data_IF_095957510938
#
_entry.id   IF_095957510938
#
_cell.length_a   1.000
_cell.length_b   1.000
_cell.length_c   1.000
_cell.angle_alpha   90.00
_cell.angle_beta   90.00
_cell.angle_gamma   90.00
#
_symmetry.space_group_name_H-M   'P 1'
#
loop_
_entity.id
_entity.type
_entity.pdbx_description
1 polymer ?
#
# COMPACT_ATOMS: atom_id res chain seq x y z
N UNK A 1 -34.06 26.89 24.03
CA UNK A 1 -33.30 28.13 23.02
C UNK A 1 -32.18 27.32 23.75
N UNK A 2 -31.13 26.89 22.93
CA UNK A 2 -29.93 26.16 22.89
C UNK A 2 -28.98 27.23 21.96
N UNK A 3 -27.96 28.24 22.67
CA UNK A 3 -27.43 29.16 21.96
C UNK A 3 -26.06 27.70 20.71
N UNK A 4 -26.18 27.58 19.48
CA UNK A 4 -25.63 27.06 18.61
C UNK A 4 -23.77 27.97 18.53
N UNK A 5 -22.95 27.75 19.36
CA UNK A 5 -21.39 28.59 19.38
C UNK A 5 -21.10 27.31 18.03
N UNK A 6 -20.98 28.52 17.02
CA UNK A 6 -19.68 28.36 15.93
C UNK A 6 -18.09 27.18 16.56
N UNK A 7 -17.45 26.48 15.82
CA UNK A 7 -15.90 26.56 16.09
C UNK A 7 -14.96 27.33 15.53
N UNK A 8 -14.11 27.80 16.35
CA UNK A 8 -13.11 28.61 15.40
C UNK A 8 -12.59 28.14 14.59
N UNK A 9 -12.13 29.87 13.76
CA UNK A 9 -11.61 29.69 12.04
C UNK A 9 -10.58 28.84 12.22
N UNK A 10 -10.38 28.47 10.83
CA UNK A 10 -8.39 27.78 10.43
C UNK A 10 -7.58 28.84 10.39
N UNK A 11 -6.66 28.57 10.49
CA UNK A 11 -5.32 29.95 10.17
C UNK A 11 -5.69 30.20 8.76
N UNK A 12 -6.64 30.95 8.12
CA UNK A 12 -6.23 32.02 7.10
C UNK A 12 -6.23 33.24 7.54
N UNK A 13 -5.18 34.31 7.24
CA UNK A 13 -5.03 35.70 7.65
C UNK A 13 -3.85 35.50 8.56
N UNK A 14 -2.49 35.15 7.91
CA UNK A 14 -0.95 35.91 8.58
C UNK A 14 -0.57 36.14 7.21
N UNK A 15 -0.62 37.65 6.92
CA UNK A 15 -0.38 39.06 5.88
C UNK A 15 1.20 38.70 6.56
N UNK A 16 2.22 38.01 5.40
CA UNK A 16 3.83 37.78 5.49
C UNK A 16 3.97 39.02 4.39
N UNK A 17 3.32 40.64 4.44
CA UNK A 17 4.18 41.40 4.12
C UNK A 17 3.66 42.92 4.91
N UNK A 18 4.70 42.68 6.46
CA UNK A 18 4.41 44.03 7.39
C UNK A 18 6.25 43.98 7.08
N UNK A 19 6.59 45.01 7.12
CA UNK A 19 7.65 45.84 7.24
C UNK A 19 7.26 46.25 8.96
N UNK A 20 8.82 45.35 9.49
CA UNK A 20 8.91 45.65 10.96
C UNK A 20 10.57 46.01 10.88
N UNK A 21 11.29 47.13 10.55
CA UNK A 21 12.80 47.08 11.44
C UNK A 21 12.32 47.20 13.02
N UNK A 22 13.05 46.09 13.42
CA UNK A 22 13.71 46.41 14.62
C UNK A 22 14.65 45.67 14.84
N UNK A 23 15.74 45.55 15.26
CA UNK A 23 17.15 44.49 15.21
C UNK A 23 17.03 43.58 16.88
N UNK A 24 17.10 42.24 16.74
CA UNK A 24 17.60 41.42 17.68
C UNK A 24 17.32 40.40 17.18
N UNK A 25 18.31 39.75 15.53
CA UNK A 25 17.77 38.28 15.08
C UNK A 25 18.96 37.47 15.48
N UNK A 26 19.31 36.72 16.73
CA UNK A 26 19.87 35.48 17.62
C UNK A 26 20.04 34.87 16.72
N UNK A 27 19.81 34.06 15.40
CA UNK A 27 20.16 33.15 14.71
C UNK A 27 20.63 33.55 13.31
N UNK A 28 21.52 34.87 13.44
CA UNK A 28 22.32 34.99 12.26
C UNK A 28 24.27 34.39 12.61
N UNK A 29 24.31 33.48 13.35
CA UNK A 29 25.49 32.82 13.83
C UNK A 29 26.09 31.37 13.34
N UNK A 30 24.80 30.80 12.73
CA UNK A 30 25.34 29.55 12.35
C UNK A 30 25.17 29.33 11.22
N UNK A 31 25.97 29.96 10.09
CA UNK A 31 26.50 29.51 8.93
C UNK A 31 28.33 28.85 9.11
N UNK A 32 28.20 27.91 8.40
CA UNK A 32 30.27 27.18 8.08
C UNK A 32 30.27 27.48 6.65
N UNK A 33 31.39 28.19 6.74
CA UNK A 33 31.87 29.00 5.18
C UNK A 33 32.00 27.24 4.34
N UNK A 34 31.74 27.42 3.15
CA UNK A 34 32.43 26.90 1.69
C UNK A 34 32.92 27.44 1.08
N UNK A 35 33.97 27.05 0.38
CA UNK A 35 34.83 28.25 -0.36
C UNK A 35 34.97 28.39 -1.73
N UNK A 36 35.07 28.92 -2.92
CA UNK A 36 34.57 29.74 -4.06
C UNK A 36 34.94 29.01 -5.62
N UNK A 37 33.93 29.27 -6.23
CA UNK A 37 33.68 28.68 -8.13
C UNK A 37 33.57 29.94 -8.51
N UNK A 38 34.78 30.48 -9.26
CA UNK A 38 34.97 31.53 -10.78
C UNK A 38 34.40 31.28 -11.82
N UNK A 39 34.25 32.43 -11.66
CA UNK A 39 33.46 33.48 -13.11
C UNK A 39 33.01 32.59 -14.06
N UNK A 40 31.67 33.50 -14.50
CA UNK A 40 31.76 34.55 -15.55
C UNK A 40 31.58 33.79 -17.38
N UNK A 41 30.71 33.96 -18.05
CA UNK A 41 30.49 35.69 -18.43
C UNK A 41 29.11 35.04 -19.34
N UNK A 42 28.22 35.95 -19.44
CA UNK A 42 27.25 36.37 -20.39
C UNK A 42 26.71 37.95 -20.91
N UNK A 43 27.49 37.98 -22.23
CA UNK A 43 26.57 39.35 -22.64
C UNK A 43 26.51 38.75 -24.29
N UNK A 44 25.55 39.20 -24.81
CA UNK A 44 25.08 40.20 -25.63
C UNK A 44 23.72 39.64 -26.93
N UNK A 45 23.15 41.30 -27.09
CA UNK A 45 21.96 40.96 -27.37
C UNK A 45 22.17 41.48 -29.02
N UNK A 46 21.03 41.26 -29.63
CA UNK A 46 20.38 41.81 -30.70
C UNK A 46 19.17 41.22 -31.47
N UNK A 47 18.14 42.30 -31.55
CA UNK A 47 17.20 41.98 -32.73
C UNK A 47 17.45 42.73 -33.80
N UNK A 48 16.47 41.46 -34.78
CA UNK A 48 15.88 42.34 -36.01
C UNK A 48 15.16 41.59 -37.48
N UNK A 49 13.98 41.60 -37.20
CA UNK A 49 12.88 42.21 -38.17
C UNK A 49 12.72 41.38 -39.83
N UNK A 50 11.57 41.21 -39.72
CA UNK A 50 10.69 41.05 -41.36
C UNK A 50 11.54 40.22 -42.52
N UNK A 51 10.39 39.51 -43.28
CA UNK A 51 9.94 39.11 -44.47
C UNK A 51 9.36 38.16 -44.95
N UNK A 52 8.49 38.46 -45.48
CA UNK A 52 7.18 37.59 -46.38
C UNK A 52 8.11 36.48 -47.28
N UNK A 53 7.47 35.49 -47.61
CA UNK A 53 7.05 35.13 -49.27
C UNK A 53 6.51 34.02 -49.05
N UNK A 54 5.64 33.59 -50.32
CA UNK A 54 4.78 32.55 -50.43
C UNK A 54 5.13 31.73 -51.66
N UNK A 55 5.24 30.45 -51.31
CA UNK A 55 5.22 29.75 -52.80
C UNK A 55 4.17 28.17 -52.23
N UNK A 56 3.00 28.38 -52.87
CA UNK A 56 2.58 26.85 -53.24
C UNK A 56 3.41 25.60 -54.23
N UNK A 57 3.39 24.57 -53.49
CA UNK A 57 2.92 23.74 -54.79
C UNK A 57 2.60 21.74 -53.60
N UNK A 58 1.29 21.73 -54.66
CA UNK A 58 0.87 20.47 -54.47
C UNK A 58 1.79 19.07 -54.92
N UNK A 59 2.02 17.45 -54.02
CA UNK A 59 2.44 16.32 -54.81
C UNK A 59 1.60 15.37 -54.41
N UNK A 60 0.33 14.86 -55.14
CA UNK A 60 -0.30 13.64 -54.68
C UNK A 60 0.72 12.67 -55.34
N UNK A 61 0.83 11.31 -54.37
CA UNK A 61 0.84 10.07 -54.93
C UNK A 61 0.05 8.76 -54.08
N UNK A 62 -0.44 8.39 -55.04
CA UNK A 62 -1.22 6.86 -54.67
C UNK A 62 -0.72 5.87 -55.07
N UNK A 63 -0.68 5.03 -54.06
CA UNK A 63 -0.77 3.66 -54.75
C UNK A 63 -0.91 2.29 -53.60
N UNK A 64 -1.88 1.37 -54.40
CA UNK A 64 -2.78 0.35 -53.83
C UNK A 64 -2.07 -0.71 -52.75
N UNK A 65 -3.06 -1.42 -51.54
CA UNK A 65 -2.71 -2.33 -51.08
C UNK A 65 -4.05 -3.59 -51.97
N UNK A 66 -3.95 -4.81 -51.63
CA UNK A 66 -4.66 -5.54 -52.17
C UNK A 66 -5.91 -6.12 -50.99
N UNK A 67 -7.29 -5.95 -50.84
CA UNK A 67 -8.07 -6.73 -50.02
C UNK A 67 -7.96 -8.29 -50.06
N UNK A 68 -7.82 -8.99 -49.20
CA UNK A 68 -8.28 -10.47 -49.04
C UNK A 68 -9.68 -10.27 -47.85
N UNK A 69 -10.86 -10.86 -48.62
CA UNK A 69 -12.09 -11.08 -48.07
C UNK A 69 -11.92 -12.46 -46.77
N UNK A 70 -12.46 -11.98 -45.51
CA UNK A 70 -12.64 -13.46 -45.00
C UNK A 70 -13.94 -12.99 -44.06
N UNK A 71 -14.67 -14.20 -44.12
CA UNK A 71 -16.24 -14.57 -43.84
C UNK A 71 -16.60 -13.81 -42.07
N UNK A 72 -17.92 -13.77 -42.39
CA UNK A 72 -17.91 -13.49 -40.81
C UNK A 72 -18.45 -14.46 -40.06
N UNK A 73 -17.62 -15.01 -38.65
CA UNK A 73 -17.89 -15.86 -38.18
C UNK A 73 -18.43 -15.13 -36.66
N UNK A 74 -19.83 -15.41 -37.09
CA UNK A 74 -20.92 -14.46 -35.26
C UNK A 74 -20.60 -15.50 -34.00
N UNK A 75 -19.34 -15.11 -33.19
CA UNK A 75 -19.01 -15.28 -32.04
C UNK A 75 -19.19 -13.94 -31.03
N UNK A 76 -20.45 -13.63 -30.78
CA UNK A 76 -20.48 -12.64 -29.34
C UNK A 76 -19.03 -13.27 -28.21
N UNK A 77 -18.44 -11.80 -28.44
CA UNK A 77 -17.66 -12.36 -27.14
C UNK A 77 -18.32 -11.94 -25.96
N UNK A 78 -18.59 -12.31 -24.72
CA UNK A 78 -19.08 -12.08 -23.62
C UNK A 78 -17.73 -11.18 -23.07
N UNK A 79 -17.88 -9.63 -23.05
CA UNK A 79 -16.35 -8.33 -22.89
C UNK A 79 -16.85 -8.08 -21.88
N UNK A 80 -16.08 -8.36 -20.46
CA UNK A 80 -15.99 -7.78 -19.44
C UNK A 80 -15.93 -5.99 -19.99
N UNK A 81 -16.33 -5.27 -18.87
CA UNK A 81 -16.13 -3.60 -19.48
C UNK A 81 -15.06 -3.35 -19.60
N UNK A 82 -14.58 -2.65 -20.03
CA UNK A 82 -13.69 -1.59 -20.63
C UNK A 82 -13.20 -0.58 -19.88
N UNK A 83 -12.49 0.11 -19.75
CA UNK A 83 -11.50 0.86 -18.58
C UNK A 83 -12.49 1.95 -19.03
N UNK A 84 -12.96 2.34 -20.20
CA UNK A 84 -13.75 3.46 -20.79
C UNK A 84 -15.54 3.43 -20.40
N UNK A 85 -16.20 2.45 -19.80
CA UNK A 85 -17.20 1.70 -19.86
C UNK A 85 -17.31 2.32 -18.42
N UNK A 86 -15.75 1.68 -17.33
CA UNK A 86 -15.90 2.51 -16.04
C UNK A 86 -15.69 3.54 -15.77
N UNK A 87 -15.49 4.83 -16.49
CA UNK A 87 -15.46 5.98 -16.24
C UNK A 87 -16.61 6.85 -17.09
N UNK A 88 -17.64 5.96 -18.10
CA UNK A 88 -18.50 6.79 -18.47
C UNK A 88 -19.78 6.50 -17.29
N UNK A 89 -19.35 5.60 -16.17
CA UNK A 89 -20.86 5.39 -15.69
C UNK A 89 -20.57 6.44 -13.96
N UNK A 90 -19.93 7.82 -13.99
CA UNK A 90 -19.63 8.54 -13.31
C UNK A 90 -21.09 9.25 -13.43
N UNK A 91 -22.22 8.48 -12.87
CA UNK A 91 -22.85 9.30 -11.40
C UNK A 91 -22.23 8.64 -10.11
N UNK A 92 -22.07 9.92 -9.05
CA UNK A 92 -21.27 9.96 -7.85
C UNK A 92 -21.36 8.10 -7.09
N UNK A 93 -20.40 7.00 -7.75
CA UNK A 93 -20.39 6.04 -7.17
C UNK A 93 -19.42 6.01 -5.80
N UNK A 94 -19.44 5.65 -5.14
CA UNK A 94 -19.30 5.31 -3.71
C UNK A 94 -19.31 3.87 -3.23
N UNK A 95 -18.37 3.48 -2.43
CA UNK A 95 -18.34 2.24 -1.57
C UNK A 95 -17.65 3.04 -0.20
N UNK A 96 -17.97 3.27 0.57
CA UNK A 96 -17.53 3.44 2.25
C UNK A 96 -17.43 1.90 3.05
N UNK A 97 -16.23 1.72 3.64
CA UNK A 97 -16.15 0.56 4.47
C UNK A 97 -15.50 0.58 5.72
N UNK A 98 -16.38 0.00 7.06
CA UNK A 98 -15.65 0.33 8.00
C UNK A 98 -15.60 -0.86 8.68
N UNK A 99 -14.48 -1.08 9.35
CA UNK A 99 -14.56 -2.27 10.81
C UNK A 99 -14.67 -1.93 12.00
N UNK A 100 -15.80 -2.69 12.19
CA UNK A 100 -15.46 -2.08 13.74
C UNK A 100 -14.62 -3.46 14.73
N UNK A 101 -15.30 -3.31 16.27
CA UNK A 101 -14.54 -3.68 17.02
C UNK A 101 -14.95 -5.47 17.35
N UNK A 102 -13.85 -6.38 17.29
CA UNK A 102 -14.10 -7.52 16.89
C UNK A 102 -14.56 -8.42 18.27
N UNK A 103 -15.81 -9.31 17.72
CA UNK A 103 -16.38 -10.22 18.24
C UNK A 103 -15.67 -11.51 18.45
N UNK A 104 -16.02 -12.04 19.75
CA UNK A 104 -15.34 -13.77 19.93
C UNK A 104 -16.41 -14.51 19.83
N UNK A 105 -16.22 -15.55 18.63
CA UNK A 105 -17.05 -16.15 18.03
C UNK A 105 -16.90 -17.57 18.82
N UNK A 106 -17.57 -18.26 19.22
CA UNK A 106 -17.88 -19.59 19.62
C UNK A 106 -16.82 -19.97 20.92
N UNK A 107 -16.83 -21.27 21.60
CA UNK A 107 -17.07 -21.52 22.85
C UNK A 107 -15.52 -22.30 22.77
N UNK A 108 -14.69 -22.37 23.63
CA UNK A 108 -13.69 -23.26 23.82
C UNK A 108 -12.51 -23.10 22.94
N UNK A 109 -11.27 -24.50 22.98
CA UNK A 109 -10.84 -24.40 22.04
C UNK A 109 -10.75 -24.29 20.50
N UNK A 110 -12.27 -23.94 20.52
CA UNK A 110 -12.42 -23.70 18.65
C UNK A 110 -12.75 -22.25 18.40
N UNK A 111 -12.71 -21.21 19.47
CA UNK A 111 -12.55 -19.81 19.34
C UNK A 111 -12.17 -19.57 18.68
N UNK A 112 -12.92 -18.16 18.09
CA UNK A 112 -11.98 -17.08 16.93
C UNK A 112 -12.54 -16.13 17.21
N UNK A 113 -11.66 -15.12 16.94
CA UNK A 113 -12.06 -13.87 16.42
C UNK A 113 -12.49 -12.98 15.16
N UNK A 114 -13.64 -12.49 14.87
CA UNK A 114 -14.32 -11.84 14.01
C UNK A 114 -14.05 -10.96 13.84
N UNK A 115 -14.40 -9.98 12.89
CA UNK A 115 -14.53 -8.75 12.90
C UNK A 115 -16.07 -8.11 11.42
N UNK A 116 -16.67 -7.45 12.38
CA UNK A 116 -17.89 -6.65 12.11
C UNK A 116 -17.61 -5.44 10.93
N UNK A 117 -17.59 -6.06 9.57
CA UNK A 117 -17.36 -5.47 8.41
C UNK A 117 -18.71 -4.94 7.89
N UNK A 118 -19.03 -3.36 7.90
CA UNK A 118 -19.89 -2.63 7.23
C UNK A 118 -19.82 -2.34 6.43
N UNK A 119 -20.87 -2.17 5.42
CA UNK A 119 -20.46 -1.35 4.11
C UNK A 119 -21.26 -0.28 3.75
N UNK A 120 -21.19 0.61 3.22
CA UNK A 120 -22.70 1.24 2.78
C UNK A 120 -22.00 1.85 1.59
N UNK A 121 -22.48 1.41 -0.07
CA UNK A 121 -22.71 2.04 -0.92
C UNK A 121 -23.85 1.88 -2.37
N UNK A 122 -23.92 3.14 -3.37
CA UNK A 122 -24.83 3.26 -4.07
C UNK A 122 -24.10 2.50 -5.47
N UNK A 123 -23.20 1.51 -5.35
CA UNK A 123 -22.60 0.74 -6.41
C UNK A 123 -24.17 -0.05 -6.95
N UNK A 124 -24.53 -0.22 -8.32
CA UNK A 124 -25.34 -1.02 -8.75
C UNK A 124 -25.07 -2.42 -8.83
N UNK A 125 -23.82 -2.81 -8.46
CA UNK A 125 -22.73 -3.98 -8.38
C UNK A 125 -23.67 -4.98 -7.52
N UNK A 126 -23.78 -4.20 -6.02
CA UNK A 126 -24.15 -4.53 -4.54
C UNK A 126 -25.62 -4.92 -4.53
N UNK A 127 -26.11 -6.30 -4.02
CA UNK A 127 -27.38 -6.33 -3.24
C UNK A 127 -28.22 -5.21 -2.58
N UNK A 128 -27.10 -5.16 -1.74
CA UNK A 128 -27.63 -3.62 -0.87
C UNK A 128 -26.90 -2.74 -0.78
N UNK A 129 -27.55 -1.54 -0.45
CA UNK A 129 -26.61 -0.51 -0.22
C UNK A 129 -26.26 -0.51 1.50
N UNK A 130 -26.82 -1.09 1.66
CA UNK A 130 -26.08 -0.97 3.28
C UNK A 130 -26.34 -2.71 3.77
N UNK A 131 -25.00 -3.01 4.31
CA UNK A 131 -24.96 -4.50 4.94
C UNK A 131 -23.59 -4.75 5.98
N UNK A 132 -23.73 -5.54 6.54
CA UNK A 132 -22.88 -5.67 7.63
C UNK A 132 -22.69 -7.44 7.71
N UNK A 133 -21.53 -7.74 7.74
CA UNK A 133 -20.93 -9.58 7.71
C UNK A 133 -19.75 -9.70 8.99
N UNK A 134 -20.00 -10.60 9.48
CA UNK A 134 -18.76 -11.44 10.12
C UNK A 134 -17.75 -11.66 9.36
N UNK A 135 -16.65 -11.83 9.64
CA UNK A 135 -15.41 -12.21 8.96
C UNK A 135 -14.18 -12.05 9.97
N UNK A 136 -13.83 -13.23 10.19
CA UNK A 136 -12.42 -13.71 10.63
C UNK A 136 -11.31 -13.21 10.02
N UNK A 137 -9.86 -13.10 10.42
CA UNK A 137 -8.46 -12.60 9.94
C UNK A 137 -8.67 -13.40 8.97
N UNK A 138 -8.72 -14.62 9.06
CA UNK A 138 -7.92 -15.52 7.88
C UNK A 138 -8.90 -15.62 6.93
N UNK A 139 -9.74 -14.93 6.73
CA UNK A 139 -11.02 -14.85 5.60
C UNK A 139 -10.11 -13.45 4.92
N UNK A 140 -9.73 -12.42 5.51
CA UNK A 140 -9.05 -11.56 4.57
C UNK A 140 -7.99 -11.80 4.07
N UNK A 141 -7.29 -13.36 4.24
CA UNK A 141 -6.04 -13.62 4.21
C UNK A 141 -6.37 -14.69 2.66
N UNK A 142 -7.44 -15.24 2.93
CA UNK A 142 -8.33 -16.06 2.09
C UNK A 142 -8.45 -14.78 0.43
N UNK A 143 -9.38 -14.00 0.84
CA UNK A 143 -9.47 -13.19 0.25
C UNK A 143 -7.91 -12.67 -0.98
N UNK A 144 -7.22 -11.95 0.08
CA UNK A 144 -6.20 -11.55 -0.73
C UNK A 144 -5.45 -12.24 -1.70
N UNK A 145 -5.02 -13.67 -1.02
CA UNK A 145 -4.73 -15.10 -2.09
C UNK A 145 -5.25 -15.36 -3.20
N UNK A 146 -6.46 -15.14 -3.53
CA UNK A 146 -7.88 -15.23 -4.67
C UNK A 146 -7.03 -14.02 -5.61
N UNK A 147 -7.03 -12.45 -4.77
CA UNK A 147 -7.23 -11.66 -5.97
C UNK A 147 -5.41 -11.65 -6.21
N UNK A 148 -4.60 -12.41 -5.26
CA UNK A 148 -3.15 -12.46 -6.05
C UNK A 148 -2.93 -13.36 -6.94
N UNK A 149 -3.79 -14.37 -6.97
CA UNK A 149 -3.95 -15.54 -7.72
C UNK A 149 -4.13 -14.89 -9.17
N UNK A 150 -5.01 -13.94 -9.37
CA UNK A 150 -6.13 -13.66 -10.43
C UNK A 150 -5.39 -12.94 -10.66
N UNK A 151 -4.69 -11.37 -10.30
CA UNK A 151 -4.49 -10.06 -10.83
C UNK A 151 -3.13 -10.15 -11.13
N UNK A 152 -2.42 -10.83 -10.15
CA UNK A 152 -0.49 -10.20 -10.11
C UNK A 152 -0.34 -10.89 -11.28
N UNK A 153 -0.35 -11.67 -11.58
CA UNK A 153 -0.14 -12.62 -13.23
C UNK A 153 -0.49 -11.29 -14.48
N UNK A 154 -1.18 -10.61 -14.28
CA UNK A 154 -1.59 -9.64 -15.10
C UNK A 154 -1.35 -7.85 -14.95
N UNK A 155 -0.51 -7.99 -13.49
CA UNK A 155 0.12 -6.90 -13.65
C UNK A 155 -0.18 -5.92 -12.56
N UNK A 156 -1.33 -6.36 -11.68
CA UNK A 156 -2.12 -5.44 -11.39
C UNK A 156 -1.79 -5.17 -9.82
N UNK A 157 -1.04 -4.33 -9.21
CA UNK A 157 -0.73 -4.15 -7.42
C UNK A 157 -1.82 -4.49 -6.50
N UNK A 158 -1.81 -5.42 -5.67
CA UNK A 158 -2.91 -5.72 -5.13
C UNK A 158 -2.47 -5.65 -3.75
N UNK A 159 -3.13 -4.67 -3.12
CA UNK A 159 -2.95 -3.79 -1.51
C UNK A 159 -2.39 -4.98 -0.53
N UNK A 160 -1.39 -4.08 0.04
CA UNK A 160 -0.89 -5.59 1.12
C UNK A 160 -1.73 -6.36 2.10
N UNK A 161 -1.66 -7.60 2.27
CA UNK A 161 -1.94 -8.32 3.14
C UNK A 161 -1.75 -8.07 4.76
N UNK A 162 -2.48 -7.86 5.35
CA UNK A 162 -2.86 -7.78 7.21
C UNK A 162 -1.33 -8.47 7.58
N UNK A 163 -0.55 -8.12 8.29
CA UNK A 163 0.25 -8.93 8.87
C UNK A 163 0.03 -10.35 9.83
N UNK A 164 0.07 -11.66 9.60
CA UNK A 164 0.00 -12.51 10.99
C UNK A 164 1.05 -12.10 11.78
N UNK A 165 0.50 -11.32 12.92
CA UNK A 165 1.12 -11.25 13.94
C UNK A 165 1.02 -12.41 15.01
N UNK A 166 2.08 -13.13 14.45
CA UNK A 166 2.55 -14.54 15.43
C UNK A 166 2.48 -13.90 17.19
N UNK A 167 3.35 -12.72 17.37
CA UNK A 167 3.36 -12.19 18.80
C UNK A 167 2.71 -11.93 19.46
N UNK A 168 1.69 -11.65 19.02
CA UNK A 168 0.31 -11.35 19.74
C UNK A 168 -0.91 -11.68 19.95
N UNK A 169 -1.04 -12.69 19.18
CA UNK A 169 -1.74 -14.52 19.55
C UNK A 169 -1.68 -14.70 20.41
N UNK A 170 -0.17 -14.53 21.38
CA UNK A 170 0.63 -15.24 22.32
C UNK A 170 0.03 -14.54 23.64
N UNK A 171 -0.02 -12.87 23.08
CA UNK A 171 -0.62 -12.09 24.35
C UNK A 171 -1.70 -11.75 24.62
N UNK A 172 -2.49 -12.01 23.60
CA UNK A 172 -4.18 -11.48 23.73
C UNK A 172 -4.55 -13.07 24.60
N UNK A 173 -3.69 -14.07 24.43
CA UNK A 173 -4.34 -15.28 25.22
C UNK A 173 -4.23 -15.23 26.75
N UNK A 174 -2.66 -14.59 27.08
CA UNK A 174 -2.10 -14.32 28.64
C UNK A 174 -2.45 -13.13 29.20
N UNK A 175 -3.17 -12.11 28.76
CA UNK A 175 -4.22 -10.75 29.24
C UNK A 175 -5.82 -11.13 29.14
N UNK A 176 -5.91 -12.18 29.46
CA UNK A 176 -7.25 -12.29 29.37
C UNK A 176 -7.49 -12.80 31.19
N UNK A 177 -6.98 -12.36 32.03
CA UNK A 177 -6.99 -11.89 33.48
C UNK A 177 -7.48 -10.80 33.60
N UNK A 178 -8.77 -10.59 34.30
CA UNK A 178 -9.63 -9.20 34.17
C UNK A 178 -9.11 -8.15 35.23
N UNK A 179 -8.06 -8.68 36.00
CA UNK A 179 -7.51 -6.74 36.98
C UNK A 179 -6.24 -7.10 36.43
N UNK A 180 -5.64 -6.35 36.10
CA UNK A 180 -4.72 -5.27 35.93
C UNK A 180 -4.40 -4.92 34.95
N UNK A 181 -4.70 -3.38 34.04
CA UNK A 181 -4.26 -3.07 32.82
C UNK A 181 -3.08 -3.29 32.23
N UNK A 182 -3.17 -4.06 31.50
CA UNK A 182 -1.98 -4.00 30.07
C UNK A 182 -2.74 -3.18 28.90
N UNK A 183 -2.39 -2.41 28.48
CA UNK A 183 -2.56 -1.39 27.28
C UNK A 183 -2.67 -2.08 26.21
N UNK A 184 -1.51 -2.86 26.25
CA UNK A 184 -1.00 -3.49 24.81
C UNK A 184 -2.08 -4.62 24.45
N UNK A 185 -2.89 -5.78 24.95
CA UNK A 185 -3.89 -6.28 24.24
C UNK A 185 -4.48 -5.68 23.16
N UNK A 186 -5.33 -4.29 23.95
CA UNK A 186 -6.57 -3.59 22.61
C UNK A 186 -5.49 -3.06 22.05
N UNK A 187 -4.34 -2.14 21.99
CA UNK A 187 -3.91 -1.97 21.22
C UNK A 187 -3.59 -3.04 19.94
N UNK A 188 -3.27 -4.24 20.21
CA UNK A 188 -3.18 -5.11 19.16
C UNK A 188 -4.42 -5.13 18.16
N UNK A 189 -4.78 -5.66 19.09
CA UNK A 189 -6.48 -5.52 17.93
C UNK A 189 -7.45 -4.68 17.64
N UNK A 190 -7.12 -3.07 17.66
CA UNK A 190 -6.83 -1.94 17.28
C UNK A 190 -6.27 -2.03 16.20
N UNK A 191 -4.95 -1.87 16.22
CA UNK A 191 -3.81 -2.05 15.24
C UNK A 191 -4.36 -3.01 14.06
N UNK A 192 -4.71 -4.28 14.20
CA UNK A 192 -5.17 -5.07 13.24
C UNK A 192 -6.52 -4.74 12.76
N UNK A 193 -7.39 -4.36 13.39
CA UNK A 193 -8.85 -3.84 12.43
C UNK A 193 -8.23 -2.88 12.02
N UNK A 194 -7.66 -1.62 12.14
CA UNK A 194 -7.22 -0.60 10.82
C UNK A 194 -6.61 -1.15 10.09
N UNK A 195 -5.35 -2.36 10.16
CA UNK A 195 -5.11 -2.93 9.19
C UNK A 195 -5.87 -3.43 7.94
N UNK A 196 -7.18 -4.00 8.65
CA UNK A 196 -7.78 -4.78 8.07
C UNK A 196 -8.56 -3.84 6.76
N UNK A 197 -9.12 -2.49 7.82
CA UNK A 197 -9.87 -1.64 6.93
C UNK A 197 -9.21 -0.97 5.88
N UNK A 198 -8.06 -0.70 6.16
CA UNK A 198 -7.52 -0.14 5.32
C UNK A 198 -7.24 -0.57 3.95
N UNK A 199 -7.09 -1.97 4.44
CA UNK A 199 -6.52 -3.32 2.77
C UNK A 199 -8.36 -3.31 2.82
N UNK A 200 -9.06 -3.15 3.29
CA UNK A 200 -10.61 -3.50 2.35
C UNK A 200 -10.87 -1.71 1.22
N UNK A 201 -10.72 -0.77 2.17
CA UNK A 201 -10.81 0.58 1.43
C UNK A 201 -9.75 0.84 0.32
N UNK A 202 -8.79 0.06 0.46
CA UNK A 202 -7.49 -0.01 -0.86
C UNK A 202 -8.28 -0.53 -2.00
N UNK A 203 -8.72 -1.86 -1.27
CA UNK A 203 -9.36 -2.95 -2.51
C UNK A 203 -10.53 -2.23 -3.37
N UNK A 204 -11.31 -1.92 -2.46
CA UNK A 204 -12.75 -0.76 -2.96
C UNK A 204 -12.23 0.22 -3.76
N UNK A 205 -10.91 1.10 -3.51
CA UNK A 205 -10.51 2.16 -4.35
C UNK A 205 -9.91 1.78 -5.68
N UNK A 206 -9.41 0.49 -5.83
CA UNK A 206 -8.99 -0.25 -7.16
C UNK A 206 -10.39 -0.42 -8.21
N UNK A 207 -10.16 -0.23 -9.50
CA UNK A 207 -11.02 -0.32 -10.37
C UNK A 207 -11.60 -1.33 -10.34
N UNK A 208 -10.95 -2.07 -10.72
CA UNK A 208 -10.89 -3.77 -11.05
C UNK A 208 -11.45 -4.63 -9.88
N UNK A 209 -10.31 -4.52 -8.78
CA UNK A 209 -10.43 -5.35 -7.53
C UNK A 209 -12.22 -5.09 -7.36
N UNK A 210 -12.81 -3.73 -7.13
CA UNK A 210 -14.13 -3.64 -6.43
C UNK A 210 -14.86 -4.49 -7.53
N UNK A 211 -14.74 -4.95 -8.54
CA UNK A 211 -15.69 -5.47 -9.60
C UNK A 211 -15.52 -6.81 -8.88
N UNK A 212 -14.29 -7.45 -8.65
CA UNK A 212 -14.20 -8.97 -8.39
C UNK A 212 -15.03 -9.43 -7.75
N UNK A 213 -15.82 -10.49 -8.00
CA UNK A 213 -16.73 -11.59 -7.61
C UNK A 213 -16.13 -11.96 -6.03
N UNK A 214 -15.28 -12.84 -5.75
CA UNK A 214 -14.67 -12.62 -4.80
C UNK A 214 -14.38 -11.75 -3.48
N UNK A 215 -14.46 -10.19 -3.90
CA UNK A 215 -14.22 -9.13 -2.79
C UNK A 215 -15.67 -9.27 -2.76
N UNK A 216 -16.89 -9.12 -3.77
CA UNK A 216 -18.17 -8.85 -3.42
C UNK A 216 -18.65 -10.04 -2.61
N UNK A 217 -18.50 -11.30 -2.55
CA UNK A 217 -18.37 -12.45 -2.24
C UNK A 217 -18.75 -12.34 -0.92
N UNK A 218 -17.09 -11.63 -0.23
CA UNK A 218 -16.48 -11.35 1.01
C UNK A 218 -17.31 -10.35 1.40
N UNK A 219 -17.77 -9.41 0.83
CA UNK A 219 -18.27 -8.45 1.18
C UNK A 219 -20.25 -8.15 1.69
N UNK A 220 -20.79 -9.22 0.80
CA UNK A 220 -22.33 -9.55 0.80
C UNK A 220 -22.31 -11.02 1.50
N UNK A 221 -21.78 -12.00 1.69
CA UNK A 221 -22.23 -13.22 1.94
C UNK A 221 -22.39 -13.48 3.46
N UNK A 222 -23.62 -13.61 3.82
CA UNK A 222 -23.84 -13.60 5.12
C UNK A 222 -23.34 -15.25 5.58
N UNK A 223 -22.72 -15.97 5.01
CA UNK A 223 -22.21 -17.48 5.34
C UNK A 223 -21.21 -17.58 5.77
N UNK A 224 -20.48 -18.14 6.36
CA UNK A 224 -19.04 -18.11 7.36
C UNK A 224 -18.71 -19.12 6.22
N UNK A 225 -17.61 -17.98 5.26
CA UNK A 225 -16.45 -18.62 3.89
C UNK A 225 -15.69 -20.03 4.71
N UNK A 226 -15.44 -20.58 3.70
CA UNK A 226 -14.95 -21.34 4.36
C UNK A 226 -13.61 -21.46 4.53
N UNK A 227 -12.75 -21.99 5.64
CA UNK A 227 -11.84 -21.93 6.20
C UNK A 227 -10.69 -21.57 4.84
N UNK A 228 -9.65 -20.41 4.78
CA UNK A 228 -8.89 -20.56 3.74
C UNK A 228 -7.71 -21.89 4.57
N UNK A 229 -7.04 -22.85 3.81
CA UNK A 229 -6.40 -24.00 3.98
C UNK A 229 -5.15 -23.35 3.48
N UNK A 230 -4.90 -22.46 2.57
CA UNK A 230 -3.64 -21.80 2.27
C UNK A 230 -2.80 -20.72 2.83
N UNK A 231 -3.21 -20.42 4.33
CA UNK A 231 -2.37 -19.14 4.67
C UNK A 231 -1.29 -19.54 5.66
N UNK A 232 -0.71 -20.36 5.33
CA UNK A 232 0.34 -20.57 5.94
C UNK A 232 1.27 -20.30 4.99
N UNK A 233 1.78 -19.52 4.07
CA UNK A 233 2.16 -19.10 2.80
C UNK A 233 2.42 -17.48 3.45
N UNK A 234 1.82 -16.93 3.84
CA UNK A 234 1.42 -15.57 4.06
C UNK A 234 1.81 -15.33 5.83
N UNK A 235 2.29 -16.10 6.87
CA UNK A 235 3.23 -15.79 7.85
C UNK A 235 4.45 -15.42 7.94
N UNK A 236 5.08 -14.82 8.58
CA UNK A 236 6.44 -14.28 8.16
C UNK A 236 7.39 -14.93 8.25
N UNK A 237 7.01 -16.65 8.62
CA UNK A 237 7.82 -17.54 8.27
C UNK A 237 7.56 -18.21 7.03
N UNK A 238 6.95 -18.01 6.13
CA UNK A 238 6.08 -18.32 4.85
C UNK A 238 6.98 -17.54 3.68
N UNK A 239 7.20 -16.40 4.22
CA UNK A 239 8.16 -15.19 3.35
C UNK A 239 9.45 -16.09 2.92
N UNK A 240 9.71 -16.56 3.99
CA UNK A 240 10.81 -17.77 3.81
C UNK A 240 10.79 -19.23 3.18
N UNK A 241 10.03 -19.22 3.43
CA UNK A 241 9.84 -20.72 2.66
C UNK A 241 9.26 -20.17 0.95
N UNK A 242 9.07 -19.34 0.37
CA UNK A 242 9.27 -18.63 -0.70
C UNK A 242 9.91 -18.80 -1.65
N UNK A 243 11.32 -17.70 -0.49
CA UNK A 243 12.54 -17.80 -0.68
C UNK A 243 13.23 -19.53 -0.98
N UNK A 244 12.97 -20.62 -0.22
CA UNK A 244 13.41 -22.12 -0.29
C UNK A 244 12.45 -23.09 -1.32
N UNK A 245 11.16 -22.25 -1.73
CA UNK A 245 10.56 -23.00 -2.69
C UNK A 245 11.23 -22.35 -4.78
N UNK A 246 11.56 -21.51 -4.65
CA UNK A 246 12.04 -21.11 -5.39
C UNK A 246 13.75 -21.59 -5.57
N UNK A 247 14.27 -22.37 -4.41
CA UNK A 247 15.03 -22.87 -4.36
C UNK A 247 15.29 -24.15 -5.21
N UNK A 248 14.63 -24.89 -5.13
CA UNK A 248 14.10 -26.51 -5.47
C UNK A 248 13.60 -26.72 -7.00
N UNK A 249 12.71 -25.74 -7.37
CA UNK A 249 12.92 -25.26 -8.98
C UNK A 249 14.23 -24.95 -10.00
N UNK A 250 14.86 -24.16 -9.14
CA UNK A 250 15.83 -23.89 -10.09
C UNK A 250 16.93 -24.36 -10.45
N UNK A 251 16.94 -25.77 -10.19
CA UNK A 251 18.02 -26.79 -10.61
C UNK A 251 17.57 -27.29 -11.83
N UNK A 252 17.26 -26.65 -12.73
CA UNK A 252 16.57 -27.01 -14.12
C UNK A 252 16.50 -26.19 -15.41
N UNK A 253 16.23 -25.03 -14.72
CA UNK A 253 16.54 -23.26 -16.27
C UNK A 253 16.79 -22.60 -15.41
N UNK A 254 18.09 -22.29 -15.37
CA UNK A 254 18.70 -20.90 -15.29
C UNK A 254 18.88 -20.58 -16.63
N UNK A 255 17.57 -19.71 -17.42
CA UNK A 255 18.08 -19.19 -18.24
C UNK A 255 18.26 -17.70 -17.67
N UNK A 256 19.58 -17.14 -17.19
CA UNK A 256 20.15 -15.48 -16.99
C UNK A 256 19.32 -15.42 -18.39
N UNK A 257 18.07 -14.74 -18.41
CA UNK A 257 18.04 -13.82 -19.51
C UNK A 257 17.48 -12.00 -19.18
N UNK A 258 18.43 -11.55 -19.37
CA UNK A 258 18.36 -10.04 -18.61
C UNK A 258 17.18 -9.37 -19.35
N UNK A 259 16.54 -8.55 -18.45
CA UNK A 259 15.46 -7.77 -18.39
C UNK A 259 16.48 -6.36 -18.83
N UNK A 260 16.08 -5.84 -20.21
CA UNK A 260 17.10 -4.52 -20.92
C UNK A 260 16.05 -3.74 -20.67
N UNK A 261 15.08 -3.14 -20.74
CA UNK A 261 13.51 -2.83 -20.76
C UNK A 261 14.27 -1.41 -19.39
N UNK A 262 15.30 -0.13 -19.83
CA UNK A 262 15.38 0.92 -18.73
C UNK A 262 14.42 1.64 -18.26
N UNK A 263 12.89 1.75 -18.78
CA UNK A 263 11.77 2.09 -17.40
C UNK A 263 11.88 1.08 -16.71
N UNK A 264 11.54 -0.06 -16.62
CA UNK A 264 11.74 -0.75 -15.77
C UNK A 264 13.13 -1.00 -14.82
N UNK A 265 14.42 -0.95 -15.11
CA UNK A 265 15.09 -0.67 -14.35
C UNK A 265 15.42 0.43 -13.49
N UNK A 266 15.09 1.78 -14.07
CA UNK A 266 15.12 3.24 -13.32
C UNK A 266 13.51 2.75 -12.55
N UNK A 267 12.32 2.52 -13.25
CA UNK A 267 11.49 2.36 -11.92
C UNK A 267 12.34 1.50 -10.83
N UNK A 268 12.68 0.31 -11.13
CA UNK A 268 12.50 -0.38 -9.95
C UNK A 268 14.03 0.52 -9.00
N UNK A 269 15.00 0.86 -9.19
CA UNK A 269 15.92 1.82 -8.48
C UNK A 269 14.98 2.83 -7.98
N UNK A 270 14.23 3.45 -8.37
CA UNK A 270 13.70 4.13 -7.95
C UNK A 270 12.81 4.00 -6.23
N UNK A 271 12.14 2.84 -6.66
CA UNK A 271 10.98 2.17 -5.73
C UNK A 271 11.99 1.35 -4.55
N UNK A 272 13.24 1.28 -5.19
CA UNK A 272 13.91 0.74 -3.73
C UNK A 272 14.68 1.91 -3.26
N UNK A 273 14.83 2.85 -3.98
CA UNK A 273 15.52 4.20 -3.06
C UNK A 273 14.29 4.64 -2.12
N UNK A 274 13.24 4.80 -2.60
CA UNK A 274 12.14 5.28 -1.88
C UNK A 274 11.29 4.16 -0.55
N UNK A 275 12.12 3.11 -0.65
CA UNK A 275 11.46 2.22 0.05
C UNK A 275 12.78 2.59 1.19
N UNK A 276 13.75 2.41 0.98
CA UNK A 276 14.94 2.60 1.75
C UNK A 276 14.50 4.35 2.58
N UNK A 277 14.25 5.28 1.93
CA UNK A 277 13.85 5.96 2.36
C UNK A 277 12.75 6.34 3.89
N UNK A 278 11.70 5.57 3.11
CA UNK A 278 10.42 5.50 3.87
C UNK A 278 10.87 4.58 5.39
N UNK A 279 11.67 3.12 5.09
CA UNK A 279 11.84 2.41 6.06
C UNK A 279 12.98 3.35 7.13
N UNK A 280 13.66 4.29 6.35
CA UNK A 280 14.43 4.72 7.85
C UNK A 280 13.61 5.82 8.60
N UNK A 281 12.80 6.35 7.66
CA UNK A 281 11.74 7.33 8.24
C UNK A 281 10.58 6.85 9.38
N UNK A 282 10.09 5.52 9.02
CA UNK A 282 9.65 4.40 9.94
C UNK A 282 10.45 4.18 11.17
N UNK A 283 11.58 3.84 11.62
CA UNK A 283 12.39 3.73 12.03
C UNK A 283 12.62 4.86 13.42
N UNK A 284 12.84 6.08 12.56
CA UNK A 284 12.70 7.49 12.80
C UNK A 284 11.66 7.80 14.33
N UNK A 285 10.04 7.42 13.12
CA UNK A 285 9.51 7.62 14.21
C UNK A 285 8.94 5.96 15.26
N UNK A 286 8.95 5.20 14.97
CA UNK A 286 9.20 4.15 16.29
C UNK A 286 9.91 5.03 16.93
N UNK A 287 10.89 5.19 16.84
CA UNK A 287 11.95 5.36 18.12
C UNK A 287 11.17 6.87 18.65
N UNK A 288 10.41 7.95 17.96
CA UNK A 288 10.12 8.95 18.26
C UNK A 288 8.78 8.45 19.53
N UNK A 289 8.31 7.67 18.59
CA UNK A 289 7.32 6.99 19.57
C UNK A 289 7.66 6.82 20.87
N UNK A 290 8.63 5.50 20.59
CA UNK A 290 9.31 5.29 22.12
C UNK A 290 9.71 5.97 23.20
N UNK A 291 10.37 7.18 22.45
CA UNK A 291 10.72 8.10 23.76
C UNK A 291 9.81 9.12 24.20
N UNK A 292 8.50 8.89 23.55
CA UNK A 292 7.06 10.11 23.91
C UNK A 292 6.72 9.27 25.13
N UNK A 293 6.90 8.10 24.85
CA UNK A 293 6.08 6.93 25.87
C UNK A 293 7.31 7.06 27.25
N UNK A 294 8.56 6.85 26.96
CA UNK A 294 9.24 6.75 27.89
C UNK A 294 9.06 8.43 28.48
N UNK A 295 8.97 9.67 28.15
CA UNK A 295 9.18 10.66 28.56
C UNK A 295 8.00 10.92 28.89
N UNK A 296 6.91 10.19 28.93
CA UNK A 296 5.36 10.43 30.07
C UNK A 296 5.42 9.44 31.17
N UNK A 297 6.39 8.41 31.35
CA UNK A 297 6.55 7.89 32.32
C UNK A 297 7.42 8.45 33.62
N UNK A 298 8.38 9.52 32.68
CA UNK A 298 9.29 9.92 34.07
C UNK A 298 8.34 10.78 34.24
N UNK A 299 7.95 11.96 33.69
CA UNK A 299 7.22 12.74 34.21
C UNK A 299 6.07 12.06 34.91
N UNK A 300 5.01 10.89 34.92
CA UNK A 300 4.73 10.41 35.88
C UNK A 300 5.23 9.91 37.35
N UNK A 301 6.55 10.19 37.25
CA UNK A 301 7.93 9.51 38.55
C UNK A 301 7.75 10.96 38.62
N UNK A 302 7.79 12.27 38.00
CA UNK A 302 7.78 13.40 38.56
C UNK A 302 6.90 13.78 39.69
N UNK A 303 5.91 13.52 38.59
CA UNK A 303 4.16 13.88 39.67
C UNK A 303 4.15 13.51 41.03
N UNK A 304 4.76 11.89 40.58
CA UNK A 304 4.70 11.47 42.29
C UNK A 304 5.58 11.52 42.92
N UNK A 305 6.12 12.15 42.50
CA UNK A 305 7.54 12.39 43.49
C UNK A 305 7.22 13.80 44.34
N UNK A 306 6.45 14.95 43.59
CA UNK A 306 5.78 16.00 43.89
C UNK A 306 5.28 15.98 45.06
N UNK A 307 4.13 15.02 44.63
CA UNK A 307 2.69 14.69 45.70
C UNK A 307 3.32 14.17 47.34
N UNK A 308 4.60 13.36 47.01
CA UNK A 308 4.84 12.66 48.36
C UNK A 308 6.04 13.70 48.74
N UNK A 309 6.53 14.55 48.28
CA UNK A 309 6.73 16.22 48.65
C UNK A 309 6.00 16.47 49.55
N UNK A 310 4.94 17.22 49.09
CA UNK A 310 3.69 17.95 49.01
C UNK A 310 3.26 16.96 50.60
N UNK A 311 3.13 15.75 50.84
CA UNK A 311 2.48 14.92 52.22
C UNK A 311 3.68 15.30 53.08
N UNK A 312 5.25 15.62 52.97
CA UNK A 312 5.94 15.39 54.08
C UNK A 312 6.29 17.22 54.12
N UNK A 313 5.37 18.15 53.61
CA UNK A 313 5.90 19.92 53.65
C UNK A 313 5.31 20.07 54.94
N UNK A 314 5.92 20.82 55.74
CA UNK A 314 4.77 21.79 56.98
C UNK A 314 4.32 23.09 56.66
N UNK A 315 5.12 23.71 55.30
CA UNK A 315 4.47 24.95 55.28
C UNK A 315 3.05 24.85 54.29
N UNK A 316 2.37 25.01 54.83
CA UNK A 316 0.93 24.72 53.67
C UNK A 316 0.95 25.52 52.69
N UNK A 317 1.47 26.70 52.71
CA UNK A 317 1.77 26.96 50.73
C UNK A 317 2.23 26.17 50.13
N UNK A 318 3.77 25.79 50.53
CA UNK A 318 4.96 25.33 49.83
C UNK A 318 3.97 23.42 49.59
N UNK A 319 3.68 23.17 50.16
CA UNK A 319 2.57 21.87 50.36
C UNK A 319 1.88 21.66 49.25
N UNK A 320 0.93 22.95 49.26
CA UNK A 320 -0.25 23.43 47.72
C UNK A 320 0.66 23.52 47.05
N UNK A 321 1.67 23.88 46.70
CA UNK A 321 2.35 24.41 45.35
C UNK A 321 2.60 23.26 44.87
N UNK A 322 3.53 22.21 45.49
CA UNK A 322 3.95 21.21 45.44
C UNK A 322 2.64 20.26 44.62
N UNK A 323 1.85 20.06 45.31
CA UNK A 323 0.16 19.43 45.25
C UNK A 323 -0.01 19.79 43.84
N UNK A 324 -0.43 20.96 43.08
CA UNK A 324 -0.53 21.77 42.25
C UNK A 324 0.39 21.32 41.01
N UNK A 325 2.02 21.12 41.43
CA UNK A 325 3.02 20.66 40.61
C UNK A 325 2.25 19.67 40.17
N UNK A 326 2.35 18.62 41.06
CA UNK A 326 1.87 17.23 40.86
C UNK A 326 0.74 16.55 40.01
N UNK A 327 -0.27 17.78 40.26
CA UNK A 327 -1.33 17.43 39.21
C UNK A 327 -1.57 18.48 38.14
N UNK A 328 -0.37 19.20 37.90
CA UNK A 328 0.17 19.40 36.10
C UNK A 328 1.04 18.13 35.96
N UNK A 329 1.78 17.80 36.61
CA UNK A 329 2.45 16.90 35.70
C UNK A 329 1.73 15.69 35.28
N UNK A 330 1.00 15.39 36.34
CA UNK A 330 0.04 14.31 35.68
C UNK A 330 -1.01 14.72 34.47
N UNK A 331 -1.41 15.76 34.28
CA UNK A 331 -1.92 16.12 33.06
C UNK A 331 -0.93 16.41 31.95
N UNK A 332 0.49 16.88 31.90
CA UNK A 332 1.25 16.62 31.15
C UNK A 332 1.78 15.48 30.44
N UNK A 333 1.36 14.57 31.57
CA UNK A 333 2.14 13.03 31.04
C UNK A 333 0.92 12.07 30.36
N UNK A 334 -0.52 12.55 30.82
CA UNK A 334 -1.69 12.29 30.14
C UNK A 334 -1.70 12.76 28.39
N UNK A 335 -1.34 14.23 28.52
CA UNK A 335 -0.73 14.32 27.36
C UNK A 335 0.21 13.72 26.54
N UNK A 336 1.36 13.72 27.24
CA UNK A 336 2.35 12.36 26.17
C UNK A 336 2.18 11.20 25.84
N UNK A 337 0.91 10.88 26.76
CA UNK A 337 0.80 9.50 26.43
C UNK A 337 -0.55 9.49 24.81
N UNK A 338 -1.09 10.47 25.18
CA UNK A 338 -2.42 10.84 23.81
C UNK A 338 -1.43 11.01 22.36
N UNK A 339 -0.64 11.86 22.97
CA UNK A 339 0.47 12.42 21.64
C UNK A 339 1.12 10.91 20.70
N UNK A 340 2.02 10.51 22.03
CA UNK A 340 2.28 9.03 21.36
C UNK A 340 1.40 8.01 20.98
N UNK A 341 0.62 7.90 21.04
CA UNK A 341 -0.42 6.99 20.68
C UNK A 341 -0.76 7.84 19.39
N UNK A 342 -1.06 8.72 19.13
CA UNK A 342 -1.06 9.83 18.27
C UNK A 342 -0.75 9.42 17.12
N UNK A 343 0.89 9.71 17.22
CA UNK A 343 1.76 9.80 15.99
C UNK A 343 2.14 8.40 15.97
N UNK A 344 1.77 7.05 16.67
CA UNK A 344 2.06 5.71 16.62
C UNK A 344 0.74 5.35 15.36
N UNK A 345 -0.63 5.77 15.67
CA UNK A 345 -1.64 5.23 14.77
C UNK A 345 -1.70 5.77 13.47
N UNK A 346 -1.29 6.99 14.00
CA UNK A 346 -1.73 8.06 12.06
C UNK A 346 -0.31 7.67 11.52
N UNK A 347 0.83 8.41 11.98
CA UNK A 347 1.62 8.01 11.49
C UNK A 347 2.78 7.19 10.98
N UNK A 348 2.94 6.26 12.37
CA UNK A 348 3.84 4.92 12.42
C UNK A 348 3.23 4.24 11.31
N UNK A 349 1.59 3.44 11.83
CA UNK A 349 0.70 3.01 10.91
C UNK A 349 0.78 2.78 9.51
N UNK A 350 0.61 4.37 9.55
CA UNK A 350 0.77 4.59 7.61
C UNK A 350 1.55 4.60 7.12
N UNK A 351 2.90 4.77 7.62
CA UNK A 351 4.07 4.49 7.01
C UNK A 351 4.56 3.15 6.90
N UNK A 352 3.77 2.29 7.55
CA UNK A 352 4.05 0.66 7.30
C UNK A 352 3.50 0.24 6.49
N UNK A 353 2.17 0.40 6.09
CA UNK A 353 0.99 0.45 4.98
C UNK A 353 1.95 0.97 4.01
N UNK A 354 2.67 2.21 3.87
CA UNK A 354 3.10 2.83 2.20
C UNK A 354 4.24 1.39 1.92
N UNK A 355 4.54 1.02 3.22
CA UNK A 355 6.03 0.28 2.74
C UNK A 355 5.49 -1.22 2.23
N UNK A 356 4.42 -1.71 2.71
CA UNK A 356 3.79 -2.81 2.36
C UNK A 356 3.21 -3.09 0.81
N UNK A 357 2.93 -1.27 0.28
CA UNK A 357 2.66 -1.11 -1.04
C UNK A 357 3.98 -1.24 -1.61
N UNK A 358 4.81 -0.58 -1.05
CA UNK A 358 6.09 -1.05 -2.06
C UNK A 358 6.43 -2.00 -2.41
N UNK A 359 6.10 -3.12 -1.67
CA UNK A 359 6.29 -4.44 -1.45
C UNK A 359 5.46 -4.60 -2.78
N UNK A 360 4.06 -4.75 -2.73
CA UNK A 360 3.26 -5.16 -3.56
C UNK A 360 3.77 -4.62 -4.94
N UNK A 361 4.09 -3.34 -5.10
CA UNK A 361 4.96 -3.16 -6.61
C UNK A 361 5.82 -4.25 -7.06
N UNK A 362 6.78 -3.54 -6.13
CA UNK A 362 7.89 -5.14 -6.10
C UNK A 362 7.73 -6.41 -6.71
N UNK A 363 6.39 -7.06 -6.02
CA UNK A 363 5.96 -8.47 -5.77
C UNK A 363 5.54 -8.49 -7.60
N UNK A 364 4.54 -7.14 -8.48
CA UNK A 364 4.29 -7.14 -9.32
C UNK A 364 5.29 -7.01 -10.63
N UNK A 365 6.20 -6.20 -10.37
CA UNK A 365 7.83 -6.27 -11.02
C UNK A 365 8.23 -7.47 -11.15
N UNK A 366 8.55 -8.26 -10.04
CA UNK A 366 9.24 -9.78 -9.92
C UNK A 366 8.29 -10.78 -10.83
N UNK A 367 7.19 -10.68 -10.92
CA UNK A 367 6.38 -11.31 -11.49
C UNK A 367 6.11 -11.57 -13.32
N UNK A 368 6.04 -9.79 -13.37
CA UNK A 368 6.57 -9.20 -14.97
C UNK A 368 7.63 -9.83 -15.12
N UNK A 369 8.66 -9.72 -14.69
CA UNK A 369 10.42 -10.53 -14.62
C UNK A 369 10.04 -11.88 -15.41
N UNK A 370 9.65 -12.70 -14.23
CA UNK A 370 8.90 -13.97 -14.59
C UNK A 370 8.56 -13.99 -16.22
N UNK A 371 7.59 -13.54 -16.21
CA UNK A 371 6.11 -13.57 -17.43
C UNK A 371 7.25 -13.65 -18.56
N UNK A 372 8.24 -12.74 -18.74
CA UNK A 372 9.44 -12.28 -20.00
C UNK A 372 9.88 -13.18 -19.78
N UNK A 373 10.87 -13.87 -18.93
CA UNK A 373 11.35 -14.56 -18.75
C UNK A 373 10.47 -16.47 -20.02
N UNK A 374 9.32 -16.69 -19.08
CA UNK A 374 8.97 -17.57 -19.57
C UNK A 374 8.17 -17.41 -21.02
N UNK A 375 8.00 -15.96 -21.45
CA UNK A 375 7.87 -15.65 -22.88
C UNK A 375 8.63 -16.21 -23.68
N UNK A 376 10.17 -15.34 -23.37
CA UNK A 376 11.11 -15.55 -23.78
C UNK A 376 11.68 -17.18 -24.52
N UNK A 377 11.49 -17.83 -23.41
CA UNK A 377 11.94 -19.36 -23.10
C UNK A 377 10.77 -19.93 -24.35
N UNK A 378 9.69 -20.03 -24.30
CA UNK A 378 8.79 -20.26 -25.11
C UNK A 378 9.01 -20.01 -26.69
N UNK A 379 9.17 -18.43 -27.09
CA UNK A 379 9.66 -17.64 -28.03
C UNK A 379 10.92 -18.83 -29.05
N UNK A 380 11.99 -18.57 -27.72
CA UNK A 380 13.73 -20.04 -28.23
C UNK A 380 12.70 -21.50 -28.43
N UNK A 381 11.58 -21.50 -28.07
CA UNK A 381 11.08 -23.17 -28.35
C UNK A 381 10.72 -23.16 -29.67
N UNK A 382 9.73 -22.14 -29.77
CA UNK A 382 9.01 -22.22 -30.87
C UNK A 382 9.97 -22.26 -32.12
N UNK A 383 11.22 -21.13 -32.05
CA UNK A 383 12.21 -20.78 -33.23
C UNK A 383 13.08 -22.19 -33.51
N UNK A 384 13.20 -23.15 -32.22
CA UNK A 384 13.91 -24.54 -32.72
C UNK A 384 12.71 -25.48 -33.19
N UNK A 385 11.75 -25.26 -33.17
CA UNK A 385 10.66 -26.34 -33.54
C UNK A 385 10.51 -25.52 -34.94
N UNK A 386 10.40 -24.28 -35.43
CA UNK A 386 10.70 -23.37 -36.73
C UNK A 386 12.39 -24.21 -37.52
N UNK A 387 13.11 -24.13 -36.82
CA UNK A 387 14.06 -24.45 -37.85
C UNK A 387 14.28 -26.08 -38.17
N UNK A 388 13.78 -26.93 -37.04
CA UNK A 388 13.85 -28.44 -36.75
C UNK A 388 12.53 -28.89 -38.52
N UNK A 389 11.49 -27.56 -37.99
CA UNK A 389 10.63 -28.33 -39.36
C UNK A 389 11.38 -27.78 -40.65
N UNK A 390 12.04 -26.82 -40.80
CA UNK A 390 12.64 -26.41 -42.30
C UNK A 390 14.01 -27.22 -42.44
N UNK A 391 14.67 -28.29 -41.11
CA UNK A 391 15.55 -29.01 -41.40
C UNK A 391 15.00 -30.18 -42.63
N UNK A 392 13.73 -30.70 -41.94
CA UNK A 392 12.68 -31.36 -42.67
C UNK A 392 12.20 -31.95 -43.46
N UNK A 393 11.96 -30.28 -43.81
CA UNK A 393 11.51 -29.65 -45.22
C UNK A 393 12.60 -29.85 -46.46
N UNK A 394 14.43 -29.84 -45.82
CA UNK A 394 14.92 -29.76 -47.10
C UNK A 394 15.52 -31.03 -46.96
N UNK A 395 15.32 -31.79 -45.96
CA UNK A 395 15.58 -33.50 -46.25
C UNK A 395 14.86 -34.53 -46.21
N UNK A 396 13.24 -33.52 -47.31
CA UNK A 396 12.29 -34.73 -48.19
C UNK A 396 11.83 -35.62 -47.23
N UNK A 397 11.56 -35.26 -45.71
CA UNK A 397 10.87 -36.14 -44.68
C UNK A 397 9.39 -35.66 -44.74
N UNK A 398 8.68 -35.48 -45.46
CA UNK A 398 7.27 -35.25 -44.95
C UNK A 398 6.31 -35.77 -44.20
N UNK A 399 6.87 -37.16 -43.96
CA UNK A 399 5.80 -37.63 -42.46
C UNK A 399 6.30 -36.59 -41.09
N UNK A 400 7.64 -36.11 -41.02
CA UNK A 400 7.89 -35.10 -39.89
C UNK A 400 8.52 -33.76 -40.09
N UNK A 401 7.77 -33.75 -41.52
CA UNK A 401 7.47 -31.95 -41.48
C UNK A 401 6.20 -31.48 -41.38
N UNK A 402 5.55 -32.70 -41.01
CA UNK A 402 4.18 -32.68 -40.87
C UNK A 402 3.99 -32.16 -39.58
N UNK A 403 4.09 -33.45 -38.73
CA UNK A 403 4.72 -33.62 -36.94
C UNK A 403 5.01 -32.12 -36.22
N UNK A 404 6.12 -31.42 -37.13
CA UNK A 404 7.19 -30.31 -36.72
C UNK A 404 6.41 -28.93 -37.43
N UNK A 405 5.37 -29.14 -37.85
CA UNK A 405 4.37 -28.53 -38.31
C UNK A 405 2.95 -27.91 -37.66
N UNK A 406 2.14 -29.48 -37.01
CA UNK A 406 1.40 -29.31 -36.03
C UNK A 406 2.67 -28.45 -34.40
N UNK A 407 3.49 -29.48 -33.93
CA UNK A 407 4.37 -28.59 -32.96
C UNK A 407 4.63 -27.43 -33.27
N UNK A 408 4.84 -26.19 -34.13
CA UNK A 408 4.99 -25.19 -34.28
C UNK A 408 3.66 -24.13 -34.11
N UNK A 409 2.06 -24.82 -34.23
CA UNK A 409 0.63 -24.14 -34.43
C UNK A 409 0.69 -24.61 -32.70
N UNK A 410 1.21 -25.62 -31.78
CA UNK A 410 0.93 -25.89 -30.68
C UNK A 410 1.81 -24.99 -29.52
#
# INVERSE_FOLDING_TARGET
MADSMEPPPLFENIDIKGNLDDEDDVFASAIQEQAPTLSLEDDDVQELTNGDTDFSSKLKISDSKPEMESVPISEKPVTLPTMEDAEAASGDQFINISITEPQKIGEGMGSYLAYRVCTTTNMPIFKRQEFVVLRRFSDFLGLHDKLTEKYLKVGRIIPPAPEKSVIGNAKVKMSSQPEGGTVNGNDFVERRRAALERYLKRTAQHPVLVLDPDFREFLESEIELPKATSTSALSSAGVMRLFNKVGETVNKITYKMEENDPWFEEKLVHIETLETHLRKLHTNIEAMVAYRKELAHLTNGVARSAAMLSACEDHNSLSRALSQLADTEEKIEALHIEQANTDFFILCEMLKDYLGLLGSVRDAFHERTKLFQHWQHSQQMLNRKREAKAKFELQNRTDKTDQAGVEVIE
#
